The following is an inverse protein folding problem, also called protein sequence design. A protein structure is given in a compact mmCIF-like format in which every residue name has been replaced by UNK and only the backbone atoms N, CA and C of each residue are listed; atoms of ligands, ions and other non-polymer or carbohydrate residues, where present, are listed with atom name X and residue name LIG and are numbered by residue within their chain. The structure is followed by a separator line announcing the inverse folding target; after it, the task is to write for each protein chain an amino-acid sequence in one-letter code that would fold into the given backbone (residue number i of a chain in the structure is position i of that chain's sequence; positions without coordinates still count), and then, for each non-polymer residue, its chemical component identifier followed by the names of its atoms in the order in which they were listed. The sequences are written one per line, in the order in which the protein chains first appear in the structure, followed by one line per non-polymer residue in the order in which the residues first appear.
data_IF_295748024429
#
_entry.id   IF_295748024429
#
_cell.length_a   1.000
_cell.length_b   1.000
_cell.length_c   1.000
_cell.angle_alpha   90.00
_cell.angle_beta   90.00
_cell.angle_gamma   90.00
#
_symmetry.space_group_name_H-M   'P 1'
#
loop_
_entity.id
_entity.type
_entity.pdbx_description
1 polymer ?
#
# COMPACT_ATOMS: atom_id res chain seq x y z
N UNK A 1 -47.86 19.16 -29.54
CA UNK A 1 -48.44 17.98 -27.97
C UNK A 1 -47.36 17.11 -28.42
N UNK A 2 -47.08 16.30 -28.90
CA UNK A 2 -46.03 15.18 -29.52
C UNK A 2 -44.46 15.49 -28.97
N UNK A 3 -43.92 16.21 -30.06
CA UNK A 3 -42.94 16.68 -30.12
C UNK A 3 -42.15 17.33 -28.68
N UNK A 4 -43.06 17.62 -27.72
CA UNK A 4 -42.85 18.32 -26.36
C UNK A 4 -42.52 17.21 -25.24
N UNK A 5 -43.14 16.31 -25.59
CA UNK A 5 -43.16 15.12 -25.02
C UNK A 5 -42.02 14.57 -25.61
N UNK A 6 -41.68 13.81 -26.36
CA UNK A 6 -40.75 13.71 -26.77
C UNK A 6 -39.16 13.70 -26.23
N UNK A 7 -39.08 15.39 -25.98
CA UNK A 7 -38.40 15.99 -25.30
C UNK A 7 -37.86 15.63 -24.35
N UNK A 8 -38.71 15.77 -23.41
CA UNK A 8 -38.76 15.52 -21.71
C UNK A 8 -38.44 14.17 -21.62
N UNK A 9 -38.79 13.17 -22.25
CA UNK A 9 -38.38 11.43 -22.28
C UNK A 9 -36.97 11.49 -22.85
N UNK A 10 -36.56 11.88 -23.56
CA UNK A 10 -35.17 11.88 -23.67
C UNK A 10 -33.81 12.45 -22.70
N UNK A 11 -34.48 13.42 -22.31
CA UNK A 11 -33.62 14.12 -21.71
C UNK A 11 -33.60 13.60 -20.19
N UNK A 12 -34.99 13.05 -20.05
CA UNK A 12 -35.03 11.96 -18.39
C UNK A 12 -34.74 10.43 -18.70
N UNK A 13 -34.52 10.10 -19.68
CA UNK A 13 -33.17 9.14 -20.26
C UNK A 13 -32.09 9.09 -19.89
N UNK A 14 -31.75 10.47 -20.46
CA UNK A 14 -29.91 10.58 -20.54
C UNK A 14 -29.59 10.77 -19.40
N UNK A 15 -30.62 11.56 -18.33
CA UNK A 15 -29.93 12.14 -17.32
C UNK A 15 -29.62 10.71 -16.39
N UNK A 16 -30.72 9.78 -16.75
CA UNK A 16 -31.37 8.41 -15.59
C UNK A 16 -29.70 7.67 -16.55
N UNK A 17 -29.45 7.74 -17.22
CA UNK A 17 -28.09 6.71 -18.17
C UNK A 17 -26.88 7.55 -17.35
N UNK A 18 -26.61 8.48 -17.18
CA UNK A 18 -25.31 9.68 -16.56
C UNK A 18 -25.44 9.38 -15.52
N UNK A 19 -26.34 9.35 -14.25
CA UNK A 19 -26.13 9.17 -13.48
C UNK A 19 -25.82 7.95 -12.80
N UNK A 20 -26.58 6.72 -13.60
CA UNK A 20 -25.84 5.17 -13.49
C UNK A 20 -24.53 5.20 -13.80
N UNK A 21 -24.00 5.55 -14.69
CA UNK A 21 -22.72 5.65 -15.23
C UNK A 21 -21.61 5.99 -14.42
N UNK A 22 -21.96 7.36 -13.29
CA UNK A 22 -21.70 8.15 -12.72
C UNK A 22 -21.37 7.01 -11.76
N UNK A 23 -22.52 6.84 -11.19
CA UNK A 23 -22.50 5.46 -9.96
C UNK A 23 -21.58 4.57 -9.86
N UNK A 24 -21.63 4.23 -11.03
CA UNK A 24 -20.68 2.87 -11.47
C UNK A 24 -19.09 3.35 -11.54
N UNK A 25 -18.96 4.02 -12.05
CA UNK A 25 -17.63 5.13 -11.85
C UNK A 25 -16.77 5.01 -10.73
N UNK A 26 -17.77 5.37 -10.06
CA UNK A 26 -17.70 5.49 -8.27
C UNK A 26 -17.45 4.32 -7.71
N UNK A 27 -18.24 3.82 -7.73
CA UNK A 27 -18.04 2.14 -6.98
C UNK A 27 -16.70 1.27 -7.75
N UNK A 28 -16.58 0.95 -8.89
CA UNK A 28 -15.52 0.94 -9.29
C UNK A 28 -14.01 1.36 -8.83
N UNK A 29 -13.99 3.01 -8.60
CA UNK A 29 -13.36 3.52 -8.27
C UNK A 29 -12.88 3.17 -6.65
N UNK A 30 -13.57 3.58 -6.02
CA UNK A 30 -14.29 3.10 -4.30
C UNK A 30 -13.21 1.95 -4.14
N UNK A 31 -13.58 1.01 -4.87
CA UNK A 31 -13.14 -0.32 -4.68
C UNK A 31 -11.69 -1.01 -5.15
N UNK A 32 -11.16 -0.16 -6.37
CA UNK A 32 -9.68 0.01 -6.51
C UNK A 32 -8.58 0.11 -5.81
N UNK A 33 -9.07 1.70 -5.53
CA UNK A 33 -8.35 2.76 -4.29
C UNK A 33 -8.69 1.86 -2.52
N UNK A 34 -9.67 1.23 -2.31
CA UNK A 34 -9.54 0.33 -1.21
C UNK A 34 -8.52 -0.84 -1.27
N UNK A 35 -8.93 -1.71 -2.02
CA UNK A 35 -7.61 -2.78 -2.55
C UNK A 35 -6.32 -2.30 -2.64
N UNK A 36 -5.76 -1.27 -3.34
CA UNK A 36 -4.68 -0.90 -3.37
C UNK A 36 -4.03 -0.60 -1.92
N UNK A 37 -4.91 0.13 -1.47
CA UNK A 37 -4.51 1.07 0.20
C UNK A 37 -4.26 -0.48 0.82
N UNK A 38 -5.13 -1.67 0.94
CA UNK A 38 -5.13 -2.97 1.50
C UNK A 38 -3.37 -3.45 1.08
N UNK A 39 -3.32 -3.64 0.29
CA UNK A 39 -2.35 -4.20 -0.73
C UNK A 39 -0.91 -3.92 -0.02
N UNK A 40 -0.61 -2.30 -0.22
CA UNK A 40 0.39 -1.64 0.31
C UNK A 40 0.78 -1.24 1.74
N UNK A 41 -0.49 -1.64 2.48
CA UNK A 41 -0.33 -1.68 4.16
C UNK A 41 0.28 -3.34 4.21
N UNK A 42 -0.32 -3.96 3.88
CA UNK A 42 0.21 -5.28 4.53
C UNK A 42 1.78 -5.52 4.09
N UNK A 43 2.11 -4.67 3.25
CA UNK A 43 3.95 -4.94 2.62
C UNK A 43 4.40 -4.44 3.58
N UNK A 44 3.50 -2.95 3.47
CA UNK A 44 4.81 -2.32 5.21
C UNK A 44 4.54 -2.88 6.16
N UNK A 45 3.36 -3.78 6.73
CA UNK A 45 3.69 -4.05 7.87
C UNK A 45 4.30 -5.47 7.82
N UNK A 46 4.30 -6.49 6.82
CA UNK A 46 5.26 -6.94 6.60
C UNK A 46 7.13 -7.15 6.61
N UNK A 47 7.17 -6.09 5.79
CA UNK A 47 8.59 -5.45 6.08
C UNK A 47 8.83 -4.81 7.51
N UNK A 48 8.03 -4.19 7.78
CA UNK A 48 8.66 -3.51 9.48
C UNK A 48 8.59 -4.93 10.71
N UNK A 49 8.11 -5.92 10.11
CA UNK A 49 8.01 -7.38 10.91
C UNK A 49 9.23 -7.69 10.43
N UNK A 50 9.89 -7.74 9.30
CA UNK A 50 11.04 -8.55 9.16
C UNK A 50 12.36 -7.87 9.63
N UNK A 51 12.57 -6.56 10.13
CA UNK A 51 13.22 -5.62 10.15
C UNK A 51 14.09 -4.85 8.87
N UNK A 52 13.05 -4.82 7.51
CA UNK A 52 13.17 -4.53 6.23
C UNK A 52 14.35 -5.30 5.52
N UNK A 53 14.36 -6.65 6.07
CA UNK A 53 15.12 -8.05 5.53
C UNK A 53 14.05 -8.54 4.94
N UNK A 54 13.44 -9.17 3.66
CA UNK A 54 12.38 -10.32 3.64
C UNK A 54 13.50 -11.60 3.81
N UNK A 55 12.58 -12.22 4.79
CA UNK A 55 13.25 -13.13 6.02
C UNK A 55 12.70 -14.94 4.22
N UNK A 56 13.80 -15.08 3.49
CA UNK A 56 13.39 -16.00 2.46
C UNK A 56 13.62 -16.84 2.99
N UNK A 57 14.24 -17.87 4.17
CA UNK A 57 14.05 -18.32 5.06
C UNK A 57 13.01 -18.82 5.39
N UNK A 58 12.16 -17.95 6.45
CA UNK A 58 10.99 -18.13 6.47
C UNK A 58 9.49 -18.27 5.58
N UNK A 59 9.83 -17.82 4.91
CA UNK A 59 9.25 -17.73 3.51
C UNK A 59 9.14 -19.02 2.74
N UNK A 60 10.34 -19.74 3.05
CA UNK A 60 10.62 -20.83 2.33
C UNK A 60 9.71 -22.28 3.35
N UNK A 61 10.06 -22.45 4.67
CA UNK A 61 9.32 -23.08 5.42
C UNK A 61 8.20 -23.26 5.46
N UNK A 62 7.34 -22.20 5.48
CA UNK A 62 5.96 -22.14 5.66
C UNK A 62 5.32 -21.91 3.96
N UNK A 63 5.69 -22.70 3.10
CA UNK A 63 5.55 -22.84 1.71
C UNK A 63 4.71 -24.22 1.73
N UNK A 64 3.39 -23.52 2.02
CA UNK A 64 2.31 -24.95 2.07
C UNK A 64 2.50 -25.97 0.36
N UNK A 65 2.44 -26.92 0.69
CA UNK A 65 2.65 -28.32 -0.18
C UNK A 65 1.55 -28.00 -1.09
N UNK A 66 2.63 -28.51 -2.56
CA UNK A 66 2.41 -27.92 -3.93
C UNK A 66 0.60 -28.04 -4.66
N UNK A 67 -0.36 -28.73 -3.79
CA UNK A 67 -1.67 -29.16 -4.72
C UNK A 67 -2.09 -27.39 -3.74
N UNK A 68 -1.99 -26.65 -2.94
CA UNK A 68 -2.91 -25.33 -2.82
C UNK A 68 -2.50 -24.11 -3.72
N UNK A 69 -1.63 -24.45 -4.52
CA UNK A 69 -1.19 -23.32 -5.70
C UNK A 69 -2.25 -23.45 -6.78
N UNK A 70 -3.48 -24.29 -6.64
CA UNK A 70 -4.61 -24.31 -7.71
C UNK A 70 -5.65 -23.60 -7.52
N UNK A 71 -5.96 -22.74 -5.94
CA UNK A 71 -6.93 -21.45 -5.72
C UNK A 71 -6.77 -20.02 -6.13
N UNK A 72 -7.60 -19.51 -6.75
CA UNK A 72 -7.54 -18.33 -7.49
C UNK A 72 -6.85 -17.23 -5.98
N UNK A 73 -5.92 -16.54 -6.33
CA UNK A 73 -5.19 -15.46 -5.35
C UNK A 73 -6.27 -15.17 -4.38
N UNK A 74 -6.10 -15.85 -3.08
CA UNK A 74 -6.78 -15.17 -1.72
C UNK A 74 -5.63 -13.96 -1.20
N UNK A 75 -6.22 -12.72 -1.90
CA UNK A 75 -5.37 -11.78 -1.12
C UNK A 75 -4.41 -11.80 0.51
N UNK A 76 -3.32 -11.87 -0.11
CA UNK A 76 -2.53 -11.37 1.31
C UNK A 76 -0.68 -11.80 1.21
N UNK A 77 -0.40 -12.56 0.55
CA UNK A 77 0.82 -13.23 -0.06
C UNK A 77 1.50 -13.03 -1.33
N UNK A 78 2.43 -12.01 -0.98
CA UNK A 78 3.25 -11.61 -2.40
C UNK A 78 3.88 -12.79 -2.62
N UNK A 79 4.11 -13.29 -3.86
CA UNK A 79 5.35 -13.97 -4.21
C UNK A 79 6.74 -13.43 -4.07
N UNK A 80 8.06 -13.92 -4.01
CA UNK A 80 9.11 -13.62 -3.77
C UNK A 80 9.93 -13.01 -4.98
N UNK A 81 9.62 -13.10 -6.03
CA UNK A 81 9.21 -12.04 -7.34
C UNK A 81 8.72 -11.25 -7.25
N UNK A 82 7.52 -11.03 -6.74
CA UNK A 82 6.98 -9.41 -6.45
C UNK A 82 7.26 -9.04 -5.30
N UNK A 83 8.05 -9.27 -4.45
CA UNK A 83 8.97 -8.63 -3.29
C UNK A 83 10.02 -7.93 -4.03
N UNK A 84 11.03 -8.67 -5.28
CA UNK A 84 11.93 -8.14 -5.50
C UNK A 84 11.72 -7.12 -6.30
N UNK A 85 10.20 -6.48 -6.61
CA UNK A 85 9.89 -5.52 -7.52
C UNK A 85 9.01 -4.25 -6.48
N UNK A 86 9.15 -4.76 -5.55
CA UNK A 86 8.86 -3.50 -4.85
C UNK A 86 9.59 -2.58 -4.31
N UNK A 87 9.69 -1.48 -4.40
CA UNK A 87 10.83 -0.30 -4.02
C UNK A 87 10.30 0.02 -2.24
N UNK A 88 11.21 -0.09 -1.79
CA UNK A 88 10.85 0.53 -0.15
C UNK A 88 12.13 0.84 0.60
N UNK A 89 12.20 1.57 1.41
CA UNK A 89 12.89 1.97 2.36
C UNK A 89 12.20 1.31 3.88
N UNK A 90 13.56 1.26 5.30
CA UNK A 90 13.46 1.22 6.20
C UNK A 90 14.27 2.00 7.40
N UNK A 91 13.29 2.65 8.02
CA UNK A 91 14.21 3.77 8.93
C UNK A 91 13.59 2.59 10.37
N UNK A 92 15.03 2.58 10.97
CA UNK A 92 14.94 2.42 12.36
C UNK A 92 15.06 3.22 13.31
N UNK A 93 14.65 3.52 14.75
CA UNK A 93 14.73 4.45 15.56
C UNK A 93 15.06 3.21 17.16
N UNK A 94 15.90 3.90 18.00
CA UNK A 94 15.99 3.56 19.55
C UNK A 94 15.22 3.51 20.23
N UNK A 95 15.65 3.52 20.91
CA UNK A 95 14.39 3.49 22.64
C UNK A 95 14.46 4.38 22.98
N UNK A 96 15.26 5.50 22.89
CA UNK A 96 15.35 6.93 23.33
C UNK A 96 14.55 7.96 21.71
N UNK A 97 14.24 7.25 20.67
CA UNK A 97 13.61 7.57 19.82
C UNK A 97 14.64 8.84 18.56
N UNK A 98 15.99 8.34 18.88
CA UNK A 98 16.90 8.31 18.06
C UNK A 98 16.54 7.51 16.80
N UNK A 99 17.40 7.54 15.49
CA UNK A 99 18.03 7.48 14.45
C UNK A 99 18.92 6.22 14.57
N UNK A 100 18.64 4.76 14.43
CA UNK A 100 19.84 4.18 14.57
C UNK A 100 20.18 3.73 13.07
N UNK A 101 19.37 3.52 11.77
CA UNK A 101 19.62 2.86 10.39
C UNK A 101 18.31 4.08 9.83
N UNK A 102 18.91 3.79 8.81
CA UNK A 102 18.17 3.96 7.50
C UNK A 102 18.48 3.16 6.02
N UNK A 103 17.76 2.17 6.14
CA UNK A 103 18.01 1.30 4.81
C UNK A 103 17.10 1.93 3.49
N UNK A 104 17.98 2.35 2.62
CA UNK A 104 17.37 2.32 1.09
C UNK A 104 17.97 1.75 -0.02
N UNK A 105 18.74 0.34 0.53
CA UNK A 105 18.63 -0.39 -0.64
C UNK A 105 18.24 -0.90 -1.87
N UNK A 106 16.85 -0.70 -1.39
CA UNK A 106 15.40 -1.37 -1.78
C UNK A 106 15.35 -0.22 -3.39
N UNK A 107 15.64 1.41 -2.86
CA UNK A 107 15.08 2.15 -3.58
C UNK A 107 15.87 3.17 -3.92
N UNK A 108 16.11 3.67 -4.96
CA UNK A 108 17.05 4.68 -5.82
C UNK A 108 16.83 5.81 -5.84
N UNK A 109 15.51 6.45 -5.23
CA UNK A 109 15.01 8.07 -5.57
C UNK A 109 15.07 8.32 -4.08
N UNK A 110 15.43 7.74 -3.34
CA UNK A 110 15.21 8.24 -1.84
C UNK A 110 16.76 8.48 -1.14
N UNK A 111 17.25 8.91 -0.32
CA UNK A 111 18.79 9.33 -0.06
C UNK A 111 18.51 9.07 1.34
N UNK A 112 19.60 8.71 2.01
CA UNK A 112 19.24 8.12 3.76
C UNK A 112 19.10 9.54 4.26
N UNK A 113 19.32 10.67 4.00
CA UNK A 113 19.11 11.81 4.90
C UNK A 113 17.27 12.05 4.44
N UNK A 114 16.78 11.56 3.70
CA UNK A 114 15.50 11.70 2.68
C UNK A 114 14.38 10.87 3.69
N UNK A 115 15.15 9.43 3.62
CA UNK A 115 14.72 8.50 4.52
C UNK A 115 14.52 8.68 6.11
N UNK A 116 15.19 9.48 6.88
CA UNK A 116 15.33 9.81 7.77
C UNK A 116 14.35 10.59 8.24
N UNK A 117 14.21 11.80 6.84
CA UNK A 117 13.25 12.99 7.57
C UNK A 117 11.50 12.32 7.49
N UNK A 118 11.45 11.37 5.94
CA UNK A 118 10.23 10.66 6.57
C UNK A 118 10.12 9.78 7.41
N UNK A 119 11.08 9.07 8.64
CA UNK A 119 10.74 8.42 9.43
C UNK A 119 10.27 9.22 10.58
N UNK A 120 10.62 10.50 10.79
CA UNK A 120 10.69 11.50 11.65
C UNK A 120 9.20 12.05 11.60
N UNK A 121 9.03 12.60 10.27
CA UNK A 121 7.26 12.61 9.71
C UNK A 121 6.57 11.65 10.36
N UNK A 122 7.04 10.59 9.83
CA UNK A 122 6.30 9.26 10.21
C UNK A 122 5.67 9.21 11.80
N UNK A 123 6.73 8.87 12.58
CA UNK A 123 7.01 8.95 13.71
C UNK A 123 6.02 10.21 14.85
N UNK A 124 6.43 11.68 14.24
CA UNK A 124 5.60 12.71 14.80
C UNK A 124 4.27 12.67 14.45
N UNK A 125 3.94 11.76 13.70
CA UNK A 125 2.34 11.82 13.10
C UNK A 125 1.61 10.85 14.06
N UNK A 126 2.32 10.43 14.73
CA UNK A 126 1.33 9.15 16.06
C UNK A 126 0.75 8.25 15.50
N UNK A 127 0.63 8.03 14.17
CA UNK A 127 -0.04 6.80 13.52
C UNK A 127 0.16 5.45 13.14
N UNK A 128 0.04 4.60 13.38
CA UNK A 128 0.69 3.26 13.09
C UNK A 128 1.01 3.23 11.58
N UNK A 129 0.47 3.67 11.36
CA UNK A 129 -0.07 3.57 9.24
C UNK A 129 -0.49 4.76 8.65
N UNK A 130 -0.22 5.01 7.59
CA UNK A 130 -1.08 6.60 6.49
C UNK A 130 0.04 6.69 5.44
N UNK A 131 0.13 7.50 4.66
CA UNK A 131 0.55 7.57 3.65
C UNK A 131 1.24 9.51 4.09
N UNK A 132 3.01 9.36 3.24
CA UNK A 132 3.59 10.40 3.20
C UNK A 132 4.08 10.47 2.05
N UNK A 133 3.85 12.20 1.03
CA UNK A 133 3.98 11.79 0.23
C UNK A 133 3.60 10.80 -1.05
N UNK A 134 4.78 9.95 -2.05
CA UNK A 134 4.41 8.52 -2.38
C UNK A 134 4.21 7.36 -1.32
N UNK A 135 4.55 7.36 -0.24
CA UNK A 135 4.99 6.34 0.38
C UNK A 135 3.78 6.32 1.19
N UNK A 136 3.56 4.76 1.21
CA UNK A 136 2.90 4.33 2.16
C UNK A 136 3.61 3.69 3.38
N UNK A 137 3.33 4.15 4.62
CA UNK A 137 4.36 3.82 5.83
C UNK A 137 3.63 2.53 6.53
N UNK A 138 3.91 1.93 7.36
CA UNK A 138 3.62 1.19 8.88
C UNK A 138 4.71 1.37 9.75
N UNK A 139 4.60 1.33 11.10
CA UNK A 139 5.46 1.35 11.89
C UNK A 139 4.62 0.22 13.25
N UNK A 140 6.17 -0.15 13.56
CA UNK A 140 6.37 -1.26 14.39
C UNK A 140 7.29 -0.85 15.99
N UNK A 141 6.33 -1.01 16.69
CA UNK A 141 7.13 -1.19 18.02
C UNK A 141 7.62 -2.42 18.51
N UNK A 142 9.37 -2.45 18.62
CA UNK A 142 10.20 -3.46 19.02
C UNK A 142 10.45 -3.49 20.14
N UNK A 143 11.31 -3.95 20.43
CA UNK A 143 11.65 -4.67 22.30
C UNK A 143 12.82 -3.43 22.36
N UNK A 144 13.42 -3.25 20.95
CA UNK A 144 14.80 -2.64 20.92
C UNK A 144 14.45 -1.22 19.99
N UNK A 145 12.83 -0.35 20.26
CA UNK A 145 12.62 0.66 19.96
C UNK A 145 11.67 0.63 18.54
N UNK A 146 11.40 1.14 17.62
CA UNK A 146 10.65 1.44 16.56
C UNK A 146 11.16 1.19 15.31
N UNK A 147 10.72 0.40 14.47
CA UNK A 147 10.87 0.00 13.19
C UNK A 147 9.74 0.51 12.23
N UNK A 148 10.04 1.56 10.88
CA UNK A 148 9.29 2.32 10.25
C UNK A 148 9.73 1.64 8.92
N UNK A 149 8.69 0.95 8.17
CA UNK A 149 8.81 0.95 7.04
C UNK A 149 7.98 1.89 5.82
N UNK A 150 8.57 2.08 4.41
CA UNK A 150 7.90 3.14 3.78
C UNK A 150 8.01 1.86 2.55
N UNK A 151 6.58 1.64 1.96
CA UNK A 151 6.44 1.26 0.33
C UNK A 151 6.35 2.27 -0.85
N UNK A 152 7.17 2.45 -1.86
CA UNK A 152 6.37 3.40 -2.98
C UNK A 152 5.17 3.19 -3.82
N UNK A 153 4.28 3.92 -3.23
CA UNK A 153 2.97 3.56 -4.35
C UNK A 153 2.54 4.28 -5.46
N UNK A 154 3.83 4.93 -6.41
CA UNK A 154 4.05 5.84 -7.26
C UNK A 154 4.53 5.05 -8.53
N UNK A 155 4.58 3.72 -8.29
CA UNK A 155 4.36 2.75 -9.37
C UNK A 155 2.92 2.13 -9.62
N UNK A 156 1.96 2.08 -8.86
CA UNK A 156 0.62 1.26 -9.06
C UNK A 156 -0.27 2.73 -9.62
N UNK A 157 -0.03 3.76 -9.79
CA UNK A 157 -0.63 4.43 -10.61
C UNK A 157 -1.15 4.57 -12.21
#
# INVERSE_FOLDING_TARGET
MVRTLQIKFVKTAMTAISVLLLAVICAISGIYSFDVYTKEKNTAEMLADSGGIPDFEKMKRDRPDREEFEKPFDGGRMSPDDMMAVRFFVVRFDTDGGIESADTGSIYSVTGEEAEEYGKQAVAGGKQSGIIGNFMYYIKDNEDGKTAAFVDISSQV
#
